data_IF_844386605961
#
_entry.id   IF_844386605961
#
_cell.length_a   1.000
_cell.length_b   1.000
_cell.length_c   1.000
_cell.angle_alpha   90.00
_cell.angle_beta   90.00
_cell.angle_gamma   90.00
#
_symmetry.space_group_name_H-M   'P 1'
#
loop_
_entity.id
_entity.type
_entity.pdbx_description
1 polymer ?
#
# COMPACT_ATOMS: atom_id res chain seq x y z
N UNK A 1 1.39 10.14 -22.47
CA UNK A 1 2.96 10.90 -21.47
C UNK A 1 3.17 12.15 -21.19
N UNK A 2 1.84 12.94 -21.24
CA UNK A 2 1.34 14.35 -19.86
C UNK A 2 0.68 14.28 -19.13
N UNK A 3 0.70 13.43 -18.25
CA UNK A 3 -0.74 13.72 -17.17
C UNK A 3 0.61 13.95 -15.76
N UNK A 4 1.26 14.82 -15.32
CA UNK A 4 2.63 15.14 -14.70
C UNK A 4 2.96 16.76 -14.71
N UNK A 5 2.31 17.69 -15.19
CA UNK A 5 2.21 18.83 -15.50
C UNK A 5 2.07 19.26 -14.24
N UNK A 6 3.29 19.90 -13.17
CA UNK A 6 3.15 19.43 -11.77
C UNK A 6 2.85 21.47 -11.84
N UNK A 7 2.80 22.47 -12.66
CA UNK A 7 2.51 23.93 -13.01
C UNK A 7 0.90 24.13 -12.85
N UNK A 8 0.09 23.03 -12.46
CA UNK A 8 -1.36 23.74 -12.65
C UNK A 8 -1.61 23.34 -10.62
N UNK A 9 -0.72 22.44 -10.06
CA UNK A 9 -1.15 22.86 -8.40
C UNK A 9 -1.17 23.77 -7.99
N UNK A 10 -2.10 24.19 -7.44
CA UNK A 10 -2.29 25.45 -6.14
C UNK A 10 -1.20 25.07 -5.37
N UNK A 11 -0.26 25.91 -5.22
CA UNK A 11 1.28 26.17 -4.06
C UNK A 11 0.24 25.43 -2.36
N UNK A 12 -0.76 26.29 -2.51
CA UNK A 12 -1.36 25.58 -1.12
C UNK A 12 -1.39 24.19 -0.68
N UNK A 13 -1.59 23.25 -1.97
CA UNK A 13 -1.88 21.77 -1.54
C UNK A 13 -0.15 21.26 -1.50
N UNK A 14 0.41 21.95 -1.99
CA UNK A 14 2.23 21.25 -2.09
C UNK A 14 2.47 21.65 -0.52
N UNK A 15 2.15 22.81 0.23
CA UNK A 15 2.19 23.04 1.87
C UNK A 15 2.12 22.19 2.50
N UNK A 16 0.44 21.85 1.98
CA UNK A 16 -0.49 21.24 3.45
C UNK A 16 0.00 19.57 3.09
N UNK A 17 0.47 19.22 1.84
CA UNK A 17 1.10 17.94 1.47
C UNK A 17 2.75 17.95 2.10
N UNK A 18 3.18 18.63 2.61
CA UNK A 18 4.46 18.99 2.73
C UNK A 18 4.39 18.77 4.52
N UNK A 19 3.57 19.62 4.91
CA UNK A 19 2.97 19.39 6.52
C UNK A 19 2.48 18.06 7.08
N UNK A 20 2.14 17.63 6.25
CA UNK A 20 1.13 16.38 6.53
C UNK A 20 1.98 15.02 6.17
N UNK A 21 3.27 15.22 5.35
CA UNK A 21 4.35 14.51 5.49
C UNK A 21 5.89 14.58 6.58
N UNK A 22 5.30 15.25 6.90
CA UNK A 22 6.22 15.64 8.49
C UNK A 22 5.36 15.32 9.77
N UNK A 23 4.08 15.54 9.83
CA UNK A 23 2.97 15.17 10.83
C UNK A 23 3.23 13.78 10.31
N UNK A 24 3.35 12.60 9.79
CA UNK A 24 2.92 11.22 9.16
C UNK A 24 4.60 10.89 9.56
N UNK A 25 5.55 11.23 9.74
CA UNK A 25 6.76 10.86 10.09
C UNK A 25 7.20 11.24 11.13
N UNK A 26 6.48 12.10 11.68
CA UNK A 26 6.35 11.94 13.28
C UNK A 26 5.87 11.10 13.94
N UNK A 27 4.69 10.70 13.16
CA UNK A 27 3.25 10.23 13.64
C UNK A 27 3.83 8.81 13.93
N UNK A 28 4.67 8.12 12.89
CA UNK A 28 5.24 6.78 12.69
C UNK A 28 6.43 6.39 13.67
N UNK A 29 7.26 7.34 13.80
CA UNK A 29 8.37 7.24 14.43
C UNK A 29 8.32 6.27 16.09
N UNK A 30 8.74 5.35 16.09
CA UNK A 30 8.36 4.11 17.00
C UNK A 30 8.94 4.84 18.31
N UNK A 31 8.79 4.63 19.73
CA UNK A 31 9.11 4.96 20.82
C UNK A 31 9.51 6.78 21.12
N UNK A 32 8.16 7.66 20.38
CA UNK A 32 8.58 9.29 20.32
C UNK A 32 8.00 9.06 21.70
N UNK A 33 6.24 8.67 21.49
CA UNK A 33 5.29 8.97 22.99
C UNK A 33 6.04 7.83 24.05
N UNK A 34 5.32 7.95 25.62
CA UNK A 34 5.18 7.17 26.29
C UNK A 34 4.31 6.27 26.27
N UNK A 35 3.17 6.07 25.81
CA UNK A 35 2.04 5.42 25.36
C UNK A 35 2.32 4.27 24.83
N UNK A 36 3.60 4.92 24.12
CA UNK A 36 4.18 3.03 23.21
C UNK A 36 4.85 2.18 24.08
N UNK A 37 5.30 2.38 25.34
CA UNK A 37 6.00 1.85 26.50
C UNK A 37 5.38 1.18 27.61
N UNK A 38 3.74 2.02 27.53
CA UNK A 38 2.89 2.00 28.35
C UNK A 38 1.57 2.10 28.19
N UNK A 39 0.85 0.98 28.10
CA UNK A 39 -0.37 1.05 27.27
C UNK A 39 -1.35 1.60 28.02
N UNK A 40 -1.16 1.78 29.65
CA UNK A 40 -2.27 2.14 30.48
C UNK A 40 -2.65 3.59 30.04
N UNK A 41 -1.38 4.66 29.89
CA UNK A 41 -1.34 5.52 29.34
C UNK A 41 -2.66 6.24 28.24
N UNK A 42 -3.15 5.49 27.60
CA UNK A 42 -4.50 5.47 26.67
C UNK A 42 -5.62 6.03 27.26
N UNK A 43 -5.90 5.72 28.79
CA UNK A 43 -6.62 6.33 29.36
C UNK A 43 -6.68 7.61 30.09
N UNK A 44 -5.63 8.12 30.15
CA UNK A 44 -5.28 9.28 31.13
C UNK A 44 -6.07 10.10 30.26
N UNK A 45 -6.97 11.26 30.83
CA UNK A 45 -7.69 12.44 30.72
C UNK A 45 -6.42 13.73 29.84
N UNK A 46 -7.22 14.58 29.01
CA UNK A 46 -5.80 15.06 27.99
C UNK A 46 -5.45 17.12 29.24
N UNK A 47 -5.75 16.39 29.91
CA UNK A 47 -4.99 17.70 30.96
C UNK A 47 -4.08 17.30 31.79
N UNK A 48 -3.73 15.86 31.86
CA UNK A 48 -2.96 15.49 32.94
C UNK A 48 -1.02 15.93 32.25
N UNK A 49 -0.23 15.69 32.87
CA UNK A 49 1.02 16.09 32.08
C UNK A 49 2.04 15.53 31.43
N UNK A 50 1.26 14.47 31.36
CA UNK A 50 2.58 13.53 30.23
C UNK A 50 0.94 13.41 29.19
N UNK A 51 -0.20 13.41 29.10
CA UNK A 51 -0.98 12.96 28.02
C UNK A 51 -1.09 14.58 27.05
N UNK A 52 0.03 14.55 26.75
CA UNK A 52 0.69 16.02 25.28
C UNK A 52 0.16 15.27 24.21
N UNK A 53 0.56 13.99 23.98
CA UNK A 53 0.23 12.94 22.78
C UNK A 53 -1.44 13.52 22.58
N UNK A 54 -2.34 13.60 23.55
CA UNK A 54 -3.36 13.58 23.09
C UNK A 54 -4.09 14.71 22.65
N UNK A 55 -3.43 15.85 22.99
CA UNK A 55 -3.29 17.42 22.24
C UNK A 55 -2.92 17.33 21.27
N UNK A 56 -2.00 16.63 20.70
CA UNK A 56 -0.74 16.81 19.34
C UNK A 56 -1.83 16.27 18.72
N UNK A 57 -2.57 15.07 19.10
CA UNK A 57 -3.27 13.98 18.30
C UNK A 57 -4.61 15.00 17.31
N UNK A 58 -5.00 15.68 18.79
CA UNK A 58 -6.25 17.06 18.39
C UNK A 58 -5.82 17.77 17.12
N UNK A 59 -4.24 18.55 17.36
CA UNK A 59 -4.21 19.10 16.39
C UNK A 59 -4.00 18.96 14.78
N UNK A 60 -3.46 17.84 15.33
CA UNK A 60 -2.96 16.86 14.07
C UNK A 60 -4.38 16.53 13.40
N UNK A 61 -5.12 16.62 14.37
CA UNK A 61 -6.65 15.95 13.13
C UNK A 61 -6.92 16.96 12.36
N UNK A 62 -7.01 17.95 12.79
CA UNK A 62 -7.72 19.58 11.61
C UNK A 62 -6.83 19.80 10.36
N UNK A 63 -5.43 19.19 10.77
CA UNK A 63 -4.38 19.41 9.36
C UNK A 63 -4.58 17.76 8.56
N UNK A 64 -4.82 16.76 9.41
CA UNK A 64 -5.24 15.34 8.38
C UNK A 64 -6.51 15.54 7.69
N UNK A 65 -7.61 16.33 8.19
CA UNK A 65 -8.60 15.91 7.83
C UNK A 65 -8.32 17.07 6.57
N UNK A 66 -7.67 17.97 6.69
CA UNK A 66 -7.64 19.04 5.80
C UNK A 66 -6.78 18.81 4.68
N UNK A 67 -6.07 17.68 4.44
CA UNK A 67 -5.30 16.98 3.89
C UNK A 67 -6.15 16.06 2.98
N UNK A 68 -6.88 15.37 3.19
CA UNK A 68 -8.29 14.74 2.50
C UNK A 68 -8.89 15.65 2.06
N UNK A 69 -10.01 16.48 3.04
CA UNK A 69 -10.93 17.50 2.21
C UNK A 69 -10.56 17.95 0.81
N UNK A 70 -9.29 18.72 1.17
CA UNK A 70 -8.78 20.27 -0.52
C UNK A 70 -8.70 19.20 -1.55
N UNK A 71 -8.02 18.17 -1.42
CA UNK A 71 -7.84 17.92 -2.57
C UNK A 71 -9.31 17.16 -3.54
N UNK A 72 -10.05 16.59 -2.93
CA UNK A 72 -11.70 15.66 -2.69
C UNK A 72 -11.92 16.69 -3.32
N UNK A 73 -12.26 18.23 -2.27
CA UNK A 73 -13.16 19.07 -2.74
C UNK A 73 -12.55 19.83 -4.36
N UNK A 74 -11.45 19.97 -4.62
CA UNK A 74 -10.62 20.23 -5.74
C UNK A 74 -11.12 19.61 -6.77
N UNK A 75 -10.88 18.35 -6.82
CA UNK A 75 -11.32 17.13 -7.80
C UNK A 75 -12.88 17.26 -8.30
N UNK A 76 -13.23 17.17 -7.13
CA UNK A 76 -15.05 17.19 -7.42
C UNK A 76 -15.26 18.54 -8.16
N UNK A 77 -14.95 19.86 -7.84
CA UNK A 77 -15.20 21.23 -8.98
C UNK A 77 -14.58 20.71 -10.03
N UNK A 78 -13.41 20.11 -10.08
CA UNK A 78 -12.96 19.84 -11.57
C UNK A 78 -13.06 19.18 -12.49
N UNK A 79 -14.74 18.44 -12.52
CA UNK A 79 -15.41 17.33 -13.11
C UNK A 79 -14.48 16.05 -13.85
N UNK A 80 -13.05 16.16 -13.09
CA UNK A 80 -12.14 15.14 -13.59
C UNK A 80 -13.13 13.28 -13.03
N UNK A 81 -13.15 12.53 -13.74
CA UNK A 81 -13.73 11.61 -13.42
C UNK A 81 -12.75 10.87 -12.62
N UNK A 82 -13.34 10.64 -11.01
CA UNK A 82 -12.95 10.10 -10.29
C UNK A 82 -12.21 8.75 -10.36
N UNK A 83 -10.65 8.48 -9.68
CA UNK A 83 -9.94 7.28 -9.97
C UNK A 83 -11.22 5.74 -9.42
N UNK A 84 -11.88 5.78 -8.93
CA UNK A 84 -12.80 4.70 -9.12
C UNK A 84 -13.89 4.57 -10.96
N UNK A 85 -13.60 5.99 -10.87
CA UNK A 85 -14.20 5.78 -12.80
C UNK A 85 -13.74 5.22 -13.60
N UNK A 86 -12.41 5.42 -13.29
CA UNK A 86 -10.97 4.83 -14.33
C UNK A 86 -10.31 3.58 -13.96
N UNK A 87 -11.33 3.31 -12.95
CA UNK A 87 -11.13 1.78 -12.60
C UNK A 87 -11.87 0.57 -12.67
N UNK A 88 -13.17 0.93 -13.00
CA UNK A 88 -14.26 0.73 -13.35
C UNK A 88 -15.03 1.32 -14.82
N UNK A 89 -14.38 0.96 -16.37
CA UNK A 89 -15.00 1.19 -17.15
C UNK A 89 -16.21 -0.13 -17.46
N UNK A 90 -17.62 0.21 -17.46
CA UNK A 90 -18.31 -0.33 -18.20
C UNK A 90 -19.71 -0.67 -16.79
N UNK A 91 -19.78 -0.15 -15.48
CA UNK A 91 -21.09 -0.51 -14.61
C UNK A 91 -22.22 0.08 -15.14
N UNK A 92 -23.31 -0.22 -15.97
CA UNK A 92 -24.13 0.83 -15.67
C UNK A 92 -25.06 0.60 -14.55
N UNK A 93 -26.03 1.61 -13.93
CA UNK A 93 -26.49 1.73 -12.62
C UNK A 93 -27.30 0.37 -12.42
N UNK A 94 -27.38 -0.78 -12.48
CA UNK A 94 -27.98 -2.09 -11.76
C UNK A 94 -27.70 -2.94 -10.95
N UNK A 95 -26.45 -2.92 -10.54
CA UNK A 95 -26.03 -3.56 -9.19
C UNK A 95 -25.52 -3.22 -8.67
N UNK A 96 -26.36 -2.03 -7.81
CA UNK A 96 -26.05 -1.63 -6.51
C UNK A 96 -27.23 -1.81 -5.02
N UNK A 97 -27.63 -3.36 -5.75
CA UNK A 97 -28.35 -4.63 -4.62
C UNK A 97 -27.87 -5.68 -4.83
N UNK A 98 -26.96 -6.04 -4.15
CA UNK A 98 -26.81 -7.28 -3.72
C UNK A 98 -25.27 -7.34 -2.70
N UNK A 99 -25.29 -6.90 -1.79
CA UNK A 99 -24.60 -7.69 -0.30
C UNK A 99 -25.75 -8.38 0.01
N UNK A 100 -25.40 -10.15 -0.13
CA UNK A 100 -25.30 -10.59 0.74
C UNK A 100 -24.15 -11.65 0.80
N UNK A 101 -23.03 -12.18 1.70
CA UNK A 101 -22.27 -13.68 0.94
C UNK A 101 -22.70 -14.48 0.47
N UNK A 102 -22.55 -15.03 -0.40
CA UNK A 102 -21.85 -16.32 -1.64
C UNK A 102 -21.35 -16.24 -2.49
N UNK A 103 -20.08 -16.35 -2.66
CA UNK A 103 -19.12 -15.88 -4.16
C UNK A 103 -20.00 -16.56 -5.29
N UNK A 104 -20.29 -15.49 -6.18
CA UNK A 104 -21.34 -15.99 -7.25
C UNK A 104 -19.95 -16.53 -8.21
N UNK A 105 -20.31 -17.58 -8.71
CA UNK A 105 -19.85 -18.74 -9.61
C UNK A 105 -18.68 -17.92 -10.67
N UNK A 106 -19.36 -16.83 -11.07
CA UNK A 106 -19.05 -16.48 -12.47
C UNK A 106 -18.28 -15.18 -13.06
N UNK A 107 -17.04 -15.38 -11.50
CA UNK A 107 -15.62 -14.78 -11.92
C UNK A 107 -14.11 -15.13 -11.58
N UNK A 108 -14.42 -16.54 -11.56
CA UNK A 108 -13.33 -17.30 -11.52
C UNK A 108 -12.60 -16.67 -12.78
N UNK A 109 -11.44 -16.22 -12.77
CA UNK A 109 -10.67 -16.03 -13.45
C UNK A 109 -9.39 -16.90 -14.21
N UNK A 110 -8.70 -16.76 -14.77
CA UNK A 110 -8.00 -18.36 -15.55
C UNK A 110 -7.28 -18.78 -14.22
N UNK A 111 -6.54 -17.80 -13.55
CA UNK A 111 -5.58 -18.03 -12.36
C UNK A 111 -6.37 -18.82 -11.63
N UNK A 112 -7.50 -18.61 -10.82
CA UNK A 112 -7.94 -19.15 -9.86
C UNK A 112 -8.92 -20.67 -9.88
N UNK A 113 -8.81 -20.90 -11.32
CA UNK A 113 -9.64 -21.92 -11.44
C UNK A 113 -8.46 -22.92 -11.56
N UNK A 114 -7.11 -22.52 -12.05
CA UNK A 114 -5.80 -23.52 -11.86
C UNK A 114 -4.83 -23.64 -10.44
N UNK A 115 -4.84 -22.47 -9.49
CA UNK A 115 -5.28 -22.51 -8.52
C UNK A 115 -6.04 -23.77 -7.14
N UNK A 116 -6.93 -23.90 -7.75
CA UNK A 116 -8.35 -24.48 -6.99
C UNK A 116 -7.92 -25.71 -8.02
N UNK A 117 -7.98 -26.23 -9.03
CA UNK A 117 -7.32 -28.08 -9.38
C UNK A 117 -6.01 -28.31 -8.96
N UNK A 118 -5.16 -27.50 -8.44
CA UNK A 118 -3.85 -27.79 -8.08
C UNK A 118 -4.01 -27.92 -6.35
N UNK A 119 -5.06 -27.34 -5.82
CA UNK A 119 -5.44 -27.83 -4.53
C UNK A 119 -6.23 -29.30 -4.21
N UNK A 120 -7.36 -29.58 -5.04
CA UNK A 120 -8.00 -30.66 -5.28
C UNK A 120 -7.21 -31.70 -5.51
N UNK A 121 -5.95 -31.54 -6.33
CA UNK A 121 -5.25 -32.86 -6.79
C UNK A 121 -4.34 -33.30 -5.61
N UNK A 122 -4.40 -32.27 -4.44
CA UNK A 122 -3.70 -32.63 -3.28
C UNK A 122 -4.36 -33.46 -1.82
N UNK A 123 -5.85 -32.91 -2.14
CA UNK A 123 -6.69 -33.06 -1.02
C UNK A 123 -8.06 -32.93 -1.50
N UNK A 124 -8.95 -34.02 -0.80
CA UNK A 124 -10.23 -33.40 -1.34
C UNK A 124 -11.12 -33.02 0.10
N UNK A 125 -10.21 -32.48 0.63
CA UNK A 125 -10.90 -31.94 2.19
C UNK A 125 -10.13 -30.60 2.56
N UNK A 126 -10.15 -30.33 3.75
CA UNK A 126 -9.32 -29.24 4.28
C UNK A 126 -7.94 -28.80 3.87
N UNK A 127 -7.00 -28.14 3.37
CA UNK A 127 -5.35 -28.25 3.65
C UNK A 127 -4.95 -28.00 4.36
N UNK A 128 -3.67 -28.55 4.94
CA UNK A 128 -2.72 -28.41 5.91
C UNK A 128 -2.10 -27.74 5.61
N UNK A 129 -0.86 -26.64 6.66
CA UNK A 129 -0.05 -26.45 6.60
C UNK A 129 1.85 -27.34 5.80
N UNK A 130 1.43 -28.20 6.10
CA UNK A 130 2.69 -29.14 5.36
C UNK A 130 2.02 -29.28 3.93
N UNK A 131 0.97 -29.17 3.30
CA UNK A 131 0.50 -29.28 1.99
C UNK A 131 1.75 -28.06 1.15
N UNK A 132 1.89 -27.14 1.85
CA UNK A 132 2.72 -26.24 1.19
C UNK A 132 3.66 -26.04 0.33
N UNK A 133 4.30 -26.98 0.58
CA UNK A 133 5.22 -27.02 -0.35
C UNK A 133 4.96 -28.12 -1.90
N UNK A 134 3.65 -28.35 -2.00
CA UNK A 134 3.08 -29.44 -3.26
C UNK A 134 1.78 -28.50 -3.66
N UNK A 135 2.07 -27.21 -3.29
CA UNK A 135 1.21 -25.92 -4.06
C UNK A 135 1.94 -24.94 -4.63
N UNK A 136 2.75 -25.71 -5.96
CA UNK A 136 4.05 -24.32 -5.94
C UNK A 136 2.93 -23.08 -7.30
N UNK A 137 1.57 -23.32 -7.67
CA UNK A 137 1.28 -22.48 -8.27
C UNK A 137 0.44 -21.17 -7.40
N UNK A 138 0.17 -22.16 -6.37
CA UNK A 138 -0.77 -20.99 -5.31
C UNK A 138 0.25 -20.23 -4.66
N UNK A 139 1.85 -20.66 -4.43
CA UNK A 139 2.85 -19.96 -3.75
C UNK A 139 3.21 -18.99 -5.03
N UNK A 140 3.02 -19.15 -6.25
CA UNK A 140 3.15 -18.33 -7.42
C UNK A 140 2.25 -17.68 -7.60
N UNK A 141 1.30 -18.29 -7.31
CA UNK A 141 -0.29 -17.00 -7.20
C UNK A 141 -0.22 -15.41 -6.37
N UNK A 142 0.32 -16.60 -4.76
CA UNK A 142 0.13 -15.32 -3.52
C UNK A 142 1.78 -14.54 -4.14
N UNK A 143 2.80 -14.83 -4.64
CA UNK A 143 3.95 -13.65 -4.90
C UNK A 143 3.32 -12.77 -5.75
N UNK A 144 2.73 -13.27 -6.67
CA UNK A 144 1.82 -12.43 -7.86
C UNK A 144 0.86 -11.27 -7.29
N UNK A 145 0.06 -11.38 -5.84
CA UNK A 145 -0.68 -10.80 -5.60
C UNK A 145 -0.12 -9.78 -4.71
N UNK A 146 1.05 -10.44 -4.19
CA UNK A 146 2.26 -9.12 -2.94
C UNK A 146 2.97 -8.43 -4.04
N UNK A 147 3.04 -8.53 -5.19
CA UNK A 147 3.79 -7.66 -6.35
C UNK A 147 2.74 -6.80 -6.88
N UNK A 148 1.84 -7.65 -7.72
CA UNK A 148 0.45 -6.39 -8.13
C UNK A 148 -0.06 -5.08 -6.97
N UNK A 149 -0.14 -6.06 -5.67
CA UNK A 149 -0.98 -5.06 -4.96
C UNK A 149 -0.50 -5.07 -3.07
N UNK A 150 1.05 -4.72 -3.08
CA UNK A 150 1.57 -4.71 -1.87
C UNK A 150 0.50 -4.17 -0.70
N UNK A 151 0.84 -4.54 0.36
CA UNK A 151 0.06 -3.93 1.74
C UNK A 151 0.31 -3.11 1.91
N UNK A 152 2.24 -2.48 1.68
CA UNK A 152 2.52 -1.05 2.00
C UNK A 152 3.01 -0.49 0.96
N UNK A 153 2.05 -0.22 -0.10
CA UNK A 153 2.90 0.89 -0.82
C UNK A 153 4.17 1.54 -0.98
N UNK A 154 3.97 2.53 0.33
CA UNK A 154 4.98 3.19 0.57
C UNK A 154 5.82 2.33 2.23
N UNK A 155 6.12 1.91 2.13
CA UNK A 155 6.62 0.91 2.97
C UNK A 155 6.41 1.38 4.34
N UNK A 156 6.88 1.18 5.26
CA UNK A 156 6.73 2.29 7.00
C UNK A 156 8.07 3.05 6.76
N UNK A 157 7.53 4.30 6.87
CA UNK A 157 8.87 5.00 7.09
C UNK A 157 10.08 5.16 7.97
N UNK A 158 11.04 5.29 7.29
CA UNK A 158 12.39 4.91 8.45
C UNK A 158 12.73 6.41 8.34
N UNK A 159 13.67 6.04 9.97
CA UNK A 159 14.60 7.42 10.00
C UNK A 159 15.81 7.21 9.64
N UNK A 160 16.43 8.39 9.46
CA UNK A 160 18.15 8.20 8.76
C UNK A 160 18.79 8.48 9.95
N UNK A 161 19.71 7.82 10.66
CA UNK A 161 20.38 7.76 11.84
C UNK A 161 21.70 8.55 12.05
N UNK A 162 22.15 8.80 11.13
CA UNK A 162 23.57 9.48 10.30
C UNK A 162 23.60 9.91 9.07
N UNK A 163 24.19 11.19 8.77
CA UNK A 163 24.52 11.82 7.25
C UNK A 163 24.80 10.53 6.11
N UNK A 164 24.03 10.66 5.35
CA UNK A 164 24.61 9.69 4.25
C UNK A 164 24.52 10.29 2.41
N UNK A 165 25.06 9.61 1.80
CA UNK A 165 24.92 10.50 0.40
C UNK A 165 24.74 8.92 -0.17
N UNK A 166 23.14 9.61 -0.98
CA UNK A 166 22.62 8.52 -2.24
C UNK A 166 22.26 9.12 -3.51
N UNK A 167 23.30 7.96 -4.22
CA UNK A 167 23.07 8.62 -5.80
C UNK A 167 23.66 10.60 -6.14
N UNK A 168 24.62 11.05 -5.04
CA UNK A 168 24.92 12.06 -5.44
C UNK A 168 24.27 13.48 -4.19
N UNK A 169 23.25 12.85 -3.68
CA UNK A 169 22.30 13.68 -3.13
C UNK A 169 22.61 13.11 -1.36
N UNK A 170 22.87 14.44 -0.70
CA UNK A 170 22.99 14.28 0.68
C UNK A 170 21.57 14.02 1.28
N UNK A 171 21.57 12.99 2.18
CA UNK A 171 20.60 13.19 2.83
C UNK A 171 21.06 13.24 4.86
N UNK A 172 20.52 13.79 4.85
CA UNK A 172 20.63 14.67 6.75
C UNK A 172 20.63 13.62 7.59
N UNK A 173 20.95 13.24 8.88
CA UNK A 173 20.51 12.67 9.77
C UNK A 173 19.27 13.28 10.42
N UNK A 174 18.28 12.33 11.22
CA UNK A 174 17.31 13.26 11.28
C UNK A 174 15.84 13.24 9.99
N UNK A 175 16.36 12.83 8.89
CA UNK A 175 15.11 12.81 7.76
C UNK A 175 14.22 11.59 7.62
N UNK A 176 13.19 11.85 7.32
CA UNK A 176 12.41 10.41 7.03
C UNK A 176 12.82 9.97 5.72
N UNK A 177 12.77 9.37 5.18
CA UNK A 177 12.67 7.88 4.09
C UNK A 177 11.44 7.47 4.04
N UNK A 178 10.68 7.65 3.07
CA UNK A 178 9.93 6.73 2.68
C UNK A 178 10.11 6.25 0.80
N UNK A 179 9.89 4.83 1.28
CA UNK A 179 10.40 3.43 0.08
C UNK A 179 9.07 3.46 -0.83
N UNK A 180 9.20 3.49 -2.07
CA UNK A 180 7.99 3.76 -3.13
C UNK A 180 8.09 2.27 -3.45
N UNK A 181 7.78 0.99 -3.02
CA UNK A 181 8.01 0.07 -3.00
C UNK A 181 6.57 -0.61 -3.91
N UNK A 182 5.62 -0.17 -4.01
CA UNK A 182 5.10 -0.06 -5.91
C UNK A 182 5.83 -0.13 -6.86
N UNK A 183 6.27 1.35 -6.64
CA UNK A 183 7.42 1.43 -7.64
C UNK A 183 8.17 0.76 -8.09
N UNK A 184 9.15 0.17 -7.10
CA UNK A 184 10.00 -0.97 -7.24
C UNK A 184 9.14 -2.17 -8.19
N UNK A 185 8.68 -2.43 -7.50
CA UNK A 185 7.35 -3.85 -8.01
C UNK A 185 7.21 -3.93 -9.09
N UNK A 186 6.70 -2.22 -9.53
CA UNK A 186 6.47 -2.28 -10.83
C UNK A 186 7.11 -1.34 -12.09
N UNK A 187 8.52 -1.76 -11.47
CA UNK A 187 9.54 -1.30 -12.56
C UNK A 187 9.61 -2.63 -13.43
N UNK A 188 9.60 -1.76 -14.72
CA UNK A 188 9.88 -3.16 -16.29
C UNK A 188 10.84 -3.38 -16.45
N UNK A 189 11.94 -2.98 -15.99
CA UNK A 189 13.43 -3.46 -16.51
C UNK A 189 13.44 -4.80 -15.31
N UNK A 190 13.01 -4.56 -13.92
CA UNK A 190 12.85 -5.97 -12.79
C UNK A 190 11.50 -6.84 -13.33
N UNK A 191 10.60 -6.23 -13.78
CA UNK A 191 9.20 -7.15 -14.10
C UNK A 191 8.30 -7.02 -15.01
N UNK A 192 9.01 -7.99 -16.14
CA UNK A 192 8.46 -7.51 -17.79
C UNK A 192 7.01 -7.75 -17.25
N UNK A 193 6.68 -6.39 -17.76
CA UNK A 193 4.62 -6.68 -18.08
C UNK A 193 4.29 -6.39 -16.50
N UNK A 194 4.54 -5.29 -16.00
CA UNK A 194 4.47 -5.55 -14.87
C UNK A 194 2.70 -5.05 -14.25
N UNK A 195 1.98 -4.54 -15.07
CA UNK A 195 0.48 -4.53 -14.99
C UNK A 195 -0.33 -5.31 -15.48
N UNK A 196 0.52 -6.72 -15.90
CA UNK A 196 -0.34 -7.97 -16.67
C UNK A 196 -0.33 -8.70 -15.10
N UNK A 197 -0.88 -9.44 -14.68
CA UNK A 197 -1.47 -10.64 -13.67
C UNK A 197 -0.73 -11.82 -14.05
N UNK A 198 0.19 -11.99 -13.83
CA UNK A 198 0.76 -13.29 -14.53
C UNK A 198 1.75 -14.30 -13.20
N UNK A 199 0.89 -15.08 -12.49
CA UNK A 199 1.71 -15.87 -11.79
C UNK A 199 2.86 -16.64 -12.37
N UNK A 200 2.74 -17.25 -13.46
CA UNK A 200 3.88 -17.89 -13.88
C UNK A 200 5.33 -17.42 -14.12
N UNK A 201 5.74 -16.35 -13.65
CA UNK A 201 6.92 -15.68 -14.00
C UNK A 201 7.58 -15.75 -12.10
N UNK A 202 7.31 -16.63 -11.45
CA UNK A 202 7.75 -17.51 -10.14
C UNK A 202 8.14 -18.71 -10.82
N UNK A 203 8.11 -19.48 -11.94
CA UNK A 203 8.65 -20.40 -12.36
C UNK A 203 9.79 -20.42 -12.67
N UNK A 204 10.44 -21.59 -12.69
CA UNK A 204 11.87 -22.16 -13.44
C UNK A 204 11.42 -22.11 -14.78
N UNK A 205 12.13 -21.09 -15.84
CA UNK A 205 12.13 -21.16 -17.36
C UNK A 205 11.02 -19.99 -18.06
N UNK A 206 10.13 -19.36 -16.99
CA UNK A 206 9.92 -18.58 -17.43
C UNK A 206 10.75 -16.93 -17.78
N UNK A 207 11.89 -17.09 -17.99
CA UNK A 207 12.26 -15.94 -18.36
C UNK A 207 13.68 -15.74 -17.26
N UNK A 208 13.92 -13.96 -17.00
CA UNK A 208 14.91 -13.76 -15.81
C UNK A 208 14.11 -14.60 -14.72
N UNK A 209 14.71 -14.98 -13.47
CA UNK A 209 14.03 -15.00 -12.50
C UNK A 209 13.38 -13.70 -11.75
N UNK A 210 12.05 -13.72 -11.96
CA UNK A 210 12.01 -12.28 -11.10
C UNK A 210 12.03 -12.20 -9.47
N UNK A 211 12.75 -11.37 -8.85
CA UNK A 211 12.82 -11.68 -7.47
C UNK A 211 11.58 -11.72 -6.49
N UNK A 212 11.59 -12.41 -5.45
CA UNK A 212 10.66 -12.51 -4.58
C UNK A 212 10.32 -11.26 -3.99
N UNK A 213 9.04 -11.00 -4.21
CA UNK A 213 8.73 -9.42 -3.60
C UNK A 213 8.35 -9.67 -2.36
N UNK A 214 8.41 -10.59 -1.72
CA UNK A 214 9.00 -10.92 0.21
C UNK A 214 10.14 -9.76 0.59
N UNK A 215 11.20 -9.66 -0.33
CA UNK A 215 12.16 -9.13 0.01
C UNK A 215 12.04 -8.14 -0.07
N UNK A 216 10.83 -7.15 -0.15
CA UNK A 216 10.74 -5.80 -0.49
C UNK A 216 9.76 -5.32 0.53
N UNK A 217 8.89 -6.31 1.22
CA UNK A 217 7.81 -6.62 1.88
C UNK A 217 7.89 -6.12 3.38
N UNK A 218 8.55 -7.52 3.78
CA UNK A 218 9.05 -8.23 5.28
C UNK A 218 10.26 -7.86 5.38
N UNK A 219 11.27 -7.52 4.75
CA UNK A 219 12.80 -7.40 5.00
C UNK A 219 12.69 -5.68 5.63
#
# INVERSE_FOLDING_TARGET
MSCLDTNHIPPQHISVAEQASKISGWALTPGRWLVDYWPILRFIPSWFPFAHFKRQSSEWRSTLNFLSDIPHNWAAGTNIPSTSHLLRPGMTEEAEDIAPGHSTPAQQTLPQTRAQAEIDSITSGTPQFADVYRLPFLLAMLKEVMRYAPVANLALPHQVTQDDTYAGYRIPAGATMVLNVYAILHDAETYPDPFLFDPDRFFAGAGPASPDPGKYIWD
#
